data_IF_609964030767
#
_entry.id   IF_609964030767
#
_cell.length_a   1.000
_cell.length_b   1.000
_cell.length_c   1.000
_cell.angle_alpha   90.00
_cell.angle_beta   90.00
_cell.angle_gamma   90.00
#
_symmetry.space_group_name_H-M   'P 1'
#
loop_
_entity.id
_entity.type
_entity.pdbx_description
1 polymer ?
#
# COMPACT_ATOMS: atom_id res chain seq x y z
N UNK A 1 -24.75 29.46 -0.43
CA UNK A 1 -23.72 28.44 -1.61
C UNK A 1 -22.76 27.53 -0.66
N UNK A 2 -22.68 26.66 -0.51
CA UNK A 2 -21.79 25.66 0.61
C UNK A 2 -20.83 24.73 -0.46
N UNK A 3 -18.97 25.38 -0.02
CA UNK A 3 -18.03 25.01 -1.39
C UNK A 3 -18.32 23.13 -0.63
N UNK A 4 -19.17 22.60 -1.24
CA UNK A 4 -18.63 21.40 -1.72
C UNK A 4 -17.03 20.78 -1.56
N UNK A 5 -16.31 20.67 -0.45
CA UNK A 5 -14.66 20.52 -0.80
C UNK A 5 -15.07 18.92 -0.96
N UNK A 6 -14.60 18.21 -2.18
CA UNK A 6 -14.09 17.37 -2.17
C UNK A 6 -12.82 17.02 -1.77
N UNK A 7 -13.63 16.10 -0.55
CA UNK A 7 -12.63 15.48 0.00
C UNK A 7 -11.85 13.60 -0.35
N UNK A 8 -11.54 14.28 -1.43
CA UNK A 8 -11.15 12.70 -2.06
C UNK A 8 -9.74 12.47 -1.43
N UNK A 9 -9.26 11.10 -0.58
CA UNK A 9 -8.42 10.90 -0.40
C UNK A 9 -7.07 10.72 -1.81
N UNK A 10 -6.85 11.23 -2.43
CA UNK A 10 -5.99 10.90 -3.18
C UNK A 10 -4.24 10.94 -3.12
N UNK A 11 -4.52 9.64 -2.82
CA UNK A 11 -3.46 8.12 -2.55
C UNK A 11 -2.27 8.69 -3.82
N UNK A 12 -1.32 9.15 -3.57
CA UNK A 12 0.15 9.62 -4.03
C UNK A 12 0.53 8.70 -5.06
N UNK A 13 0.87 7.27 -5.24
CA UNK A 13 1.24 6.49 -5.53
C UNK A 13 2.07 6.68 -7.08
N UNK A 14 3.16 6.45 -7.15
CA UNK A 14 3.88 6.67 -7.95
C UNK A 14 4.35 5.77 -9.44
N UNK A 15 3.01 4.23 -9.04
CA UNK A 15 3.14 3.01 -10.08
C UNK A 15 2.40 3.08 -10.56
N UNK A 16 2.09 2.77 -11.37
CA UNK A 16 1.17 2.33 -12.68
C UNK A 16 -0.27 1.25 -11.66
N UNK A 17 0.24 0.31 -11.45
CA UNK A 17 -1.08 -0.29 -10.75
C UNK A 17 -1.56 -0.23 -9.52
N UNK A 18 -0.64 0.61 -8.52
CA UNK A 18 -0.78 1.19 -7.13
C UNK A 18 -1.79 2.28 -7.63
N UNK A 19 -1.38 2.86 -9.04
CA UNK A 19 -2.30 4.61 -9.44
C UNK A 19 -3.65 4.37 -9.71
N UNK A 20 -3.44 2.90 -10.45
CA UNK A 20 -5.02 2.43 -10.97
C UNK A 20 -6.11 2.34 -9.70
N UNK A 21 -5.47 1.64 -8.72
CA UNK A 21 -6.21 1.14 -7.13
C UNK A 21 -6.56 2.24 -6.50
N UNK A 22 -5.73 3.28 -6.19
CA UNK A 22 -5.94 4.43 -6.02
C UNK A 22 -6.87 5.63 -6.54
N UNK A 23 -6.76 5.05 -7.56
CA UNK A 23 -8.06 6.03 -8.38
C UNK A 23 -9.23 5.16 -7.83
N UNK A 24 -9.55 4.07 -7.99
CA UNK A 24 -10.40 3.47 -7.55
C UNK A 24 -10.82 3.52 -6.32
N UNK A 25 -10.18 3.66 -5.09
CA UNK A 25 -10.30 4.28 -3.93
C UNK A 25 -10.86 5.26 -3.56
N UNK A 26 -10.45 6.67 -4.03
CA UNK A 26 -11.08 7.95 -4.22
C UNK A 26 -12.39 8.07 -4.68
N UNK A 27 -13.17 7.02 -5.11
CA UNK A 27 -14.15 6.81 -5.46
C UNK A 27 -15.35 6.44 -4.13
N UNK A 28 -14.78 5.14 -3.62
CA UNK A 28 -15.18 4.22 -2.55
C UNK A 28 -15.35 5.46 -0.93
N UNK A 29 -14.28 5.70 -1.34
CA UNK A 29 -13.51 6.70 0.14
C UNK A 29 -14.58 7.76 0.01
N UNK A 30 -15.36 8.49 -0.79
CA UNK A 30 -16.20 9.85 -0.96
C UNK A 30 -17.53 9.45 0.08
N UNK A 31 -17.87 7.80 0.66
CA UNK A 31 -19.11 7.61 1.05
C UNK A 31 -19.06 6.68 2.47
N UNK A 32 -17.73 7.19 3.01
CA UNK A 32 -16.97 6.17 4.00
C UNK A 32 -16.24 7.30 4.88
N UNK A 33 -16.40 7.83 6.06
CA UNK A 33 -15.48 8.76 6.75
C UNK A 33 -14.23 7.68 7.62
N UNK A 34 -14.59 6.56 8.09
CA UNK A 34 -13.25 5.95 8.67
C UNK A 34 -12.57 5.58 7.15
N UNK A 35 -12.70 4.80 6.47
CA UNK A 35 -11.71 4.59 4.97
C UNK A 35 -11.45 5.80 5.07
N UNK A 36 -12.40 6.41 4.74
CA UNK A 36 -10.87 7.87 4.75
C UNK A 36 -9.84 8.22 5.74
N UNK A 37 -10.15 8.15 6.99
CA UNK A 37 -9.02 8.32 8.03
C UNK A 37 -8.04 7.52 7.75
N UNK A 38 -7.98 5.77 7.53
CA UNK A 38 -7.10 4.79 7.62
C UNK A 38 -6.71 5.27 6.33
N UNK A 39 -6.56 5.89 5.34
CA UNK A 39 -6.14 6.16 3.52
C UNK A 39 -5.24 7.37 3.78
N UNK A 40 -5.68 8.32 4.34
CA UNK A 40 -4.88 9.58 4.72
C UNK A 40 -3.93 9.11 5.29
N UNK A 41 -3.62 8.77 6.27
CA UNK A 41 -2.38 8.19 6.95
C UNK A 41 -1.25 7.34 5.63
N UNK A 42 -2.11 6.43 5.06
CA UNK A 42 -1.33 6.07 3.81
C UNK A 42 -0.97 6.74 2.90
N UNK A 43 -1.65 7.58 2.69
CA UNK A 43 -2.11 8.75 1.56
C UNK A 43 -0.47 9.65 1.90
N UNK A 44 -0.54 10.17 2.86
CA UNK A 44 0.94 10.87 3.46
C UNK A 44 2.26 9.80 3.47
N UNK A 45 2.20 8.69 3.71
CA UNK A 45 3.10 8.02 3.68
C UNK A 45 3.56 7.78 2.21
N UNK A 46 2.54 6.99 1.21
CA UNK A 46 3.12 7.10 -0.34
C UNK A 46 3.30 8.68 -0.96
N UNK A 47 3.06 9.56 -0.49
CA UNK A 47 2.97 11.34 -1.13
C UNK A 47 4.62 11.28 -0.52
N UNK A 48 5.43 10.76 0.67
CA UNK A 48 6.51 10.82 1.32
C UNK A 48 7.72 9.82 0.47
N UNK A 49 6.84 8.26 -0.14
CA UNK A 49 7.36 7.92 -1.11
C UNK A 49 7.93 8.73 -2.12
N UNK A 50 6.94 9.27 -2.64
CA UNK A 50 7.64 10.12 -3.98
C UNK A 50 8.53 11.67 -3.86
N UNK A 51 8.59 11.83 -2.71
CA UNK A 51 9.86 12.93 -2.27
C UNK A 51 11.22 12.01 -2.16
N UNK A 52 11.56 11.02 -2.66
CA UNK A 52 12.45 10.38 -3.44
C UNK A 52 13.62 10.34 -3.91
N UNK A 53 14.58 11.00 -4.50
CA UNK A 53 15.33 11.33 -5.90
C UNK A 53 15.56 10.27 -6.46
N UNK A 54 15.46 8.61 -6.33
CA UNK A 54 15.67 7.22 -7.23
C UNK A 54 15.08 7.16 -6.74
N UNK A 55 14.63 5.98 -8.27
CA UNK A 55 13.57 5.04 -8.21
C UNK A 55 13.66 3.94 -6.66
N UNK A 56 15.39 3.43 -6.97
CA UNK A 56 15.47 2.34 -5.73
C UNK A 56 15.06 3.04 -4.59
N UNK A 57 15.32 4.26 -4.26
CA UNK A 57 14.84 5.25 -2.52
C UNK A 57 13.25 5.16 -2.85
N UNK A 58 13.05 5.44 -3.68
CA UNK A 58 10.93 5.36 -3.78
C UNK A 58 10.68 3.76 -3.36
N UNK A 59 10.89 3.01 -4.23
CA UNK A 59 10.85 1.44 -3.81
C UNK A 59 10.91 0.83 -2.37
N UNK A 60 12.05 1.36 -1.61
CA UNK A 60 12.43 1.10 -0.48
C UNK A 60 12.04 1.64 1.15
N UNK A 61 11.28 2.83 0.69
CA UNK A 61 10.47 3.32 1.27
C UNK A 61 9.39 3.17 1.34
N UNK A 62 8.60 2.68 -0.23
CA UNK A 62 7.33 2.08 -0.19
C UNK A 62 7.16 1.06 0.31
N UNK A 63 8.59 -0.12 0.70
CA UNK A 63 8.39 -1.39 1.37
C UNK A 63 8.39 -0.98 2.71
N UNK A 64 8.82 0.17 3.23
CA UNK A 64 8.70 0.66 4.74
C UNK A 64 7.71 0.77 4.88
N UNK A 65 6.27 1.85 4.07
CA UNK A 65 5.02 1.68 4.14
C UNK A 65 4.30 0.16 4.18
N UNK A 66 4.63 -0.65 3.46
CA UNK A 66 3.99 -2.08 3.37
C UNK A 66 4.38 -2.84 4.55
N UNK A 67 5.31 -2.85 5.06
CA UNK A 67 6.09 -3.56 6.46
C UNK A 67 4.98 -3.07 7.20
N UNK A 68 4.87 -1.70 7.49
CA UNK A 68 4.10 -0.67 8.61
C UNK A 68 2.55 -1.37 8.49
N UNK A 69 2.28 -1.60 7.55
CA UNK A 69 0.90 -1.76 7.10
C UNK A 69 0.52 -3.69 7.79
N UNK A 70 1.26 -4.23 7.19
CA UNK A 70 1.20 -5.65 7.85
C UNK A 70 1.42 -5.69 8.90
N UNK A 71 2.50 -4.77 9.92
CA UNK A 71 2.56 -4.77 11.32
C UNK A 71 1.14 -4.44 12.20
N UNK A 72 0.23 -3.82 11.45
CA UNK A 72 -1.05 -2.54 11.71
C UNK A 72 -2.20 -4.38 11.70
N UNK A 73 -1.64 -4.97 11.00
CA UNK A 73 -2.63 -5.94 10.46
C UNK A 73 -2.27 -7.23 11.43
N UNK A 74 -1.34 -8.05 11.61
CA UNK A 74 -0.90 -8.50 12.44
C UNK A 74 -1.28 -8.06 13.55
N UNK A 75 -0.83 -7.01 14.06
CA UNK A 75 -1.36 -6.54 15.36
C UNK A 75 -2.82 -6.66 15.86
N UNK A 76 -4.03 -6.18 14.66
CA UNK A 76 -5.07 -6.49 15.08
C UNK A 76 -5.57 -7.97 15.07
N UNK A 77 -5.43 -8.32 14.56
CA UNK A 77 -5.64 -9.64 14.33
C UNK A 77 -4.78 -10.68 15.53
N UNK A 78 -4.19 -9.95 16.79
CA UNK A 78 -3.47 -10.91 17.44
C UNK A 78 -3.96 -12.13 18.10
N UNK A 79 -5.35 -12.39 18.13
CA UNK A 79 -5.98 -13.43 18.76
C UNK A 79 -6.31 -14.41 17.60
N UNK A 80 -6.31 -14.38 16.47
CA UNK A 80 -6.60 -14.85 15.51
C UNK A 80 -5.60 -14.86 14.50
N UNK A 81 -4.52 -15.77 14.69
CA UNK A 81 -3.17 -15.54 13.55
C UNK A 81 -3.45 -16.48 12.43
N UNK A 82 -4.27 -17.31 12.43
CA UNK A 82 -5.11 -18.55 11.32
C UNK A 82 -5.77 -17.34 10.13
N UNK A 83 -6.18 -16.06 10.61
CA UNK A 83 -7.21 -15.14 10.20
C UNK A 83 -6.44 -14.97 8.68
N UNK A 84 -7.32 -14.73 7.68
CA UNK A 84 -6.79 -14.66 6.29
C UNK A 84 -6.28 -13.00 6.02
N UNK A 85 -6.43 -12.41 6.92
CA UNK A 85 -5.73 -11.16 7.23
C UNK A 85 -4.30 -11.18 8.05
N UNK A 86 -4.28 -11.84 8.57
CA UNK A 86 -3.10 -12.37 9.43
C UNK A 86 -2.26 -12.93 8.45
N UNK A 87 -2.78 -14.19 7.75
CA UNK A 87 -1.55 -15.01 6.67
C UNK A 87 -1.40 -13.90 5.52
N UNK A 88 -2.22 -13.25 5.05
CA UNK A 88 -1.49 -12.50 3.68
C UNK A 88 -1.23 -10.82 4.65
N UNK A 89 -0.87 -10.83 5.61
CA UNK A 89 -0.10 -9.30 6.20
C UNK A 89 1.24 -9.99 6.15
N UNK A 90 1.59 -11.37 6.93
CA UNK A 90 3.09 -12.34 7.18
C UNK A 90 3.56 -12.25 5.50
N UNK A 91 2.26 -12.31 4.49
CA UNK A 91 3.12 -12.62 3.22
C UNK A 91 3.19 -11.05 2.43
N UNK A 92 3.24 -10.61 2.72
CA UNK A 92 3.27 -8.63 2.38
C UNK A 92 4.52 -8.18 2.86
N UNK A 93 5.23 -8.27 4.70
CA UNK A 93 6.05 -8.74 4.93
C UNK A 93 7.31 -9.22 4.15
N UNK A 94 7.13 -10.38 3.91
CA UNK A 94 8.04 -11.72 3.80
C UNK A 94 8.06 -10.89 2.22
N UNK A 95 6.90 -10.26 1.59
CA UNK A 95 7.45 -10.13 -0.19
C UNK A 95 7.98 -8.61 -0.02
N UNK A 96 7.75 -7.73 1.09
CA UNK A 96 8.49 -6.34 1.19
C UNK A 96 10.00 -6.79 1.62
N UNK A 97 10.59 -7.69 2.14
CA UNK A 97 11.90 -8.15 2.67
C UNK A 97 12.49 -9.07 1.41
N UNK A 98 11.81 -9.27 0.47
CA UNK A 98 12.30 -9.89 -0.58
C UNK A 98 12.70 -8.75 -1.47
N UNK A 99 11.85 -7.68 -2.12
CA UNK A 99 11.95 -6.93 -2.46
C UNK A 99 13.25 -5.74 -1.93
N UNK A 100 13.51 -5.89 -1.07
CA UNK A 100 14.93 -4.87 -0.26
C UNK A 100 15.85 -5.42 -0.51
N UNK A 101 15.77 -6.79 -0.38
CA UNK A 101 17.39 -7.90 -0.46
C UNK A 101 17.69 -7.78 -2.12
N UNK A 102 16.65 -7.58 -2.97
CA UNK A 102 17.22 -7.29 -4.56
C UNK A 102 17.43 -6.17 -4.60
N UNK A 103 17.00 -5.13 -3.84
CA UNK A 103 17.80 -3.65 -4.12
C UNK A 103 19.42 -4.29 -3.29
N UNK A 104 19.49 -4.45 -2.69
CA UNK A 104 20.89 -3.96 -1.92
C UNK A 104 21.73 -5.02 -2.85
N UNK A 105 20.92 -6.37 -3.59
CA UNK A 105 22.24 -7.46 -4.51
C UNK A 105 22.26 -6.17 -5.38
N UNK A 106 21.30 -5.70 -6.03
CA UNK A 106 21.65 -4.37 -7.20
C UNK A 106 21.98 -3.63 -7.10
N UNK A 107 22.49 -3.13 -5.82
CA UNK A 107 22.87 -2.12 -5.33
C UNK A 107 24.91 -2.26 -5.78
N UNK A 108 25.07 -3.53 -5.69
CA UNK A 108 26.62 -4.05 -6.05
C UNK A 108 27.05 -4.57 -7.37
N UNK A 109 25.83 -4.52 -7.95
CA UNK A 109 25.97 -5.19 -9.36
C UNK A 109 26.69 -3.86 -10.47
N UNK A 110 27.30 -4.12 -11.28
CA UNK A 110 27.49 -3.13 -12.25
C UNK A 110 26.40 -2.53 -13.27
N UNK A 111 26.42 -1.12 -12.91
CA UNK A 111 25.19 0.19 -13.55
C UNK A 111 24.44 -0.25 -14.60
N UNK A 112 25.29 -0.93 -15.51
CA UNK A 112 24.51 -1.36 -16.79
C UNK A 112 23.31 -2.74 -16.56
N UNK A 113 23.79 -3.48 -15.35
CA UNK A 113 22.76 -4.48 -14.88
C UNK A 113 21.67 -3.90 -13.96
N UNK A 114 22.06 -3.21 -13.09
CA UNK A 114 21.34 -1.72 -12.26
C UNK A 114 19.94 -1.81 -12.88
N UNK A 115 20.12 -0.83 -14.25
CA UNK A 115 19.38 0.04 -15.30
C UNK A 115 18.57 -1.29 -15.99
N UNK A 116 18.68 -2.90 -15.95
CA UNK A 116 18.27 -3.66 -16.88
C UNK A 116 17.09 -4.19 -15.87
N UNK A 117 17.59 -4.46 -14.15
CA UNK A 117 16.90 -5.19 -13.79
C UNK A 117 16.15 -4.55 -12.48
N UNK A 118 16.49 -2.82 -12.12
CA UNK A 118 15.47 -2.00 -11.43
C UNK A 118 14.10 -2.03 -11.83
N UNK A 119 13.93 -2.20 -13.41
CA UNK A 119 12.47 -2.26 -13.82
C UNK A 119 11.50 -3.53 -13.13
N UNK A 120 11.99 -4.54 -13.04
CA UNK A 120 12.09 -5.89 -12.57
C UNK A 120 11.50 -5.80 -11.19
N UNK A 121 12.36 -5.31 -10.13
CA UNK A 121 11.98 -4.84 -8.97
C UNK A 121 10.91 -3.43 -9.04
N UNK A 122 11.01 -2.92 -9.39
CA UNK A 122 9.24 -1.67 -9.42
C UNK A 122 8.41 -2.43 -9.55
N UNK A 123 8.71 -3.55 -10.91
CA UNK A 123 7.18 -4.15 -10.80
C UNK A 123 6.46 -5.13 -9.91
N UNK A 124 7.81 -5.53 -8.82
CA UNK A 124 7.52 -6.47 -7.79
C UNK A 124 6.75 -5.56 -7.01
N UNK A 125 7.37 -4.13 -6.39
CA UNK A 125 7.48 -3.69 -5.34
C UNK A 125 5.77 -2.57 -5.63
N UNK A 126 5.06 -2.27 -7.19
CA UNK A 126 4.19 -1.51 -7.81
C UNK A 126 3.08 -2.71 -7.52
N UNK A 127 3.63 -3.99 -7.76
CA UNK A 127 2.18 -5.22 -7.39
C UNK A 127 2.00 -5.64 -6.21
N UNK A 128 3.27 -5.71 -5.20
CA UNK A 128 2.84 -5.21 -3.99
C UNK A 128 2.40 -4.61 -3.22
N UNK A 129 2.07 -3.09 -4.03
CA UNK A 129 1.74 -2.08 -3.23
C UNK A 129 0.36 -2.07 -3.19
N UNK A 130 -0.09 -2.35 -4.74
CA UNK A 130 -1.13 -2.34 -5.30
C UNK A 130 -2.36 -3.70 -4.56
N UNK A 131 -1.35 -4.87 -4.01
CA UNK A 131 -2.67 -5.92 -3.42
C UNK A 131 -2.77 -4.93 -1.65
N UNK A 132 -1.58 -4.72 -1.02
CA UNK A 132 -1.88 -3.82 0.29
C UNK A 132 -3.26 -3.36 0.18
N UNK A 133 -3.17 -2.09 -1.10
CA UNK A 133 -3.88 -1.27 -1.38
C UNK A 133 -5.44 -1.50 -1.39
N UNK A 134 -5.70 -2.80 -2.74
CA UNK A 134 -6.63 -3.77 -2.33
C UNK A 134 -7.76 -4.42 -1.57
N UNK A 135 -6.61 -5.04 -0.40
CA UNK A 135 -6.95 -5.86 0.39
C UNK A 135 -7.02 -4.60 1.85
N UNK A 136 -6.82 -3.46 1.39
CA UNK A 136 -7.05 -2.54 2.97
C UNK A 136 -8.60 -2.17 2.29
N UNK A 137 -8.89 -2.18 0.73
CA UNK A 137 -10.36 -1.20 0.90
C UNK A 137 -11.32 -2.69 1.22
N UNK A 138 -11.01 -3.77 0.74
CA UNK A 138 -11.64 -4.95 0.50
C UNK A 138 -12.24 -5.02 1.69
N UNK A 139 -11.52 -4.96 2.93
CA UNK A 139 -11.65 -5.28 4.31
C UNK A 139 -12.15 -3.86 5.11
N UNK A 140 -12.38 -2.61 4.94
CA UNK A 140 -12.83 -1.69 4.70
C UNK A 140 -14.26 -1.63 4.48
N UNK A 141 -14.43 -2.01 3.18
CA UNK A 141 -16.12 -1.90 2.57
C UNK A 141 -16.48 -3.16 3.11
N UNK A 142 -16.14 -4.42 3.81
CA UNK A 142 -16.64 -5.73 4.59
C UNK A 142 -16.97 -5.33 5.65
N UNK A 143 -16.02 -4.63 6.69
CA UNK A 143 -16.82 -3.72 7.81
C UNK A 143 -17.28 -2.65 7.70
N UNK A 144 -18.28 -2.11 6.84
CA UNK A 144 -18.85 -1.30 6.51
C UNK A 144 -20.33 -2.01 6.05
N UNK A 145 -20.64 -3.52 5.97
CA UNK A 145 -21.48 -4.02 5.20
C UNK A 145 -22.25 -4.80 6.72
N UNK A 146 -21.00 -4.94 7.58
CA UNK A 146 -21.56 -5.82 8.66
C UNK A 146 -22.20 -4.81 9.70
N UNK A 147 -21.71 -3.95 9.47
CA UNK A 147 -22.58 -2.44 10.72
C UNK A 147 -23.79 -1.92 9.83
N UNK A 148 -24.19 -2.46 8.87
CA UNK A 148 -25.60 -1.39 7.88
C UNK A 148 -26.74 -2.93 8.85
N UNK A 149 -25.94 -4.25 8.32
CA UNK A 149 -27.06 -4.96 7.92
C UNK A 149 -27.51 -5.81 9.69
N UNK A 150 -26.95 -5.64 10.62
CA UNK A 150 -27.20 -5.67 11.88
C UNK A 150 -28.36 -4.62 12.73
N UNK A 151 -29.98 -4.89 12.18
CA UNK A 151 -30.65 -4.56 12.67
C UNK A 151 -32.32 -5.09 12.99
#
# INVERSE_FOLDING_TARGET
>A
MAKKRSTGVALAVAWPLAKKVAAQVSVIVANNPEIQKRLENLGKKFADVQRARTPEAKIARAMVSVREQASIVLGSEAQDAESIASVQAAGWKQRADQVDRALQILQHQPRKVQKSQLPRIEAMADSLVAEVLTTLIDDAVDDSKDQIGGS
#
